data_IF_846944244437
#
_entry.id   IF_846944244437
#
_cell.length_a   1.000
_cell.length_b   1.000
_cell.length_c   1.000
_cell.angle_alpha   90.00
_cell.angle_beta   90.00
_cell.angle_gamma   90.00
#
_symmetry.space_group_name_H-M   'P 1'
#
loop_
_entity.id
_entity.type
_entity.pdbx_description
1 polymer ?
#
# COMPACT_ATOMS: atom_id res chain seq x y z
N UNK A 1 -12.32 -17.05 -2.17
CA UNK A 1 -11.35 -16.80 -3.58
C UNK A 1 -11.77 -17.96 -4.57
N UNK A 2 -12.10 -17.52 -5.62
CA UNK A 2 -11.99 -18.38 -7.18
C UNK A 2 -10.81 -18.03 -7.59
N UNK A 3 -10.45 -19.06 -8.34
CA UNK A 3 -9.40 -19.14 -9.15
C UNK A 3 -9.61 -20.03 -10.53
N UNK A 4 -9.21 -19.16 -11.53
CA UNK A 4 -9.69 -20.01 -12.97
C UNK A 4 -8.31 -20.31 -13.57
N UNK A 5 -7.96 -21.16 -14.55
CA UNK A 5 -6.75 -20.44 -15.57
C UNK A 5 -7.73 -20.36 -16.76
N UNK A 6 -7.32 -19.31 -18.03
CA UNK A 6 -7.32 -19.46 -18.70
C UNK A 6 -6.41 -19.46 -19.58
N UNK A 7 -6.68 -20.30 -20.80
CA UNK A 7 -5.59 -20.94 -22.04
C UNK A 7 -6.38 -20.45 -23.00
N UNK A 8 -5.12 -19.79 -24.06
CA UNK A 8 -5.70 -19.74 -25.89
C UNK A 8 -4.82 -21.18 -26.27
N UNK A 9 -4.14 -21.32 -25.52
CA UNK A 9 -3.47 -22.80 -26.30
C UNK A 9 -2.17 -22.53 -26.49
N UNK A 10 -1.52 -21.15 -26.43
CA UNK A 10 0.04 -20.49 -26.33
C UNK A 10 -0.05 -20.15 -24.82
N UNK A 11 -0.57 -19.25 -24.21
CA UNK A 11 -0.55 -18.90 -23.34
C UNK A 11 -1.35 -19.18 -21.86
N UNK A 12 -1.00 -19.23 -20.84
CA UNK A 12 -1.94 -19.51 -19.76
C UNK A 12 -1.55 -18.28 -18.84
N UNK A 13 -3.10 -17.85 -18.24
CA UNK A 13 -3.29 -16.75 -17.09
C UNK A 13 -4.64 -17.11 -15.97
N UNK A 14 -3.64 -17.17 -14.62
CA UNK A 14 -4.46 -17.06 -13.68
C UNK A 14 -5.16 -15.89 -13.30
N UNK A 15 -6.51 -16.00 -13.26
CA UNK A 15 -7.58 -15.08 -12.56
C UNK A 15 -7.94 -15.67 -11.07
N UNK A 16 -7.71 -14.72 -10.68
CA UNK A 16 -8.40 -15.01 -8.91
C UNK A 16 -9.24 -14.17 -8.39
N UNK A 17 -10.36 -14.62 -8.20
CA UNK A 17 -11.71 -13.13 -7.51
C UNK A 17 -11.67 -13.97 -6.09
N UNK A 18 -10.95 -12.38 -5.52
CA UNK A 18 -11.14 -12.26 -3.87
C UNK A 18 -12.42 -11.27 -3.38
N UNK A 19 -12.69 -11.54 -2.06
CA UNK A 19 -13.75 -10.93 -2.02
C UNK A 19 -12.67 -9.86 -0.51
N UNK A 20 -12.59 -8.50 -1.42
CA UNK A 20 -11.94 -7.80 -0.25
C UNK A 20 -12.60 -6.74 0.63
N UNK A 21 -12.47 -5.88 1.03
CA UNK A 21 -13.29 -5.22 1.89
C UNK A 21 -13.45 -4.34 0.74
N UNK A 22 -14.84 -3.74 1.26
CA UNK A 22 -15.30 -2.16 0.43
C UNK A 22 -15.32 -1.10 0.82
N UNK A 23 -14.05 -0.85 1.64
CA UNK A 23 -13.51 0.47 1.78
C UNK A 23 -12.46 1.15 1.23
N UNK A 24 -12.60 2.34 1.15
CA UNK A 24 -11.68 3.01 0.14
C UNK A 24 -11.46 4.28 0.67
N UNK A 25 -10.11 4.96 0.05
CA UNK A 25 -9.62 6.36 0.48
C UNK A 25 -10.65 7.30 -1.15
N UNK A 26 -10.29 6.97 -1.75
CA UNK A 26 -10.51 7.51 -3.03
C UNK A 26 -11.33 6.58 -3.99
N UNK A 27 -12.08 7.07 -5.31
CA UNK A 27 -12.94 6.96 -6.41
C UNK A 27 -12.42 5.63 -7.06
N UNK A 28 -12.71 4.89 -7.75
CA UNK A 28 -11.99 4.08 -8.28
C UNK A 28 -11.80 4.81 -9.89
N UNK A 29 -10.75 4.65 -10.44
CA UNK A 29 -9.93 5.39 -11.36
C UNK A 29 -10.02 4.07 -12.69
N UNK A 30 -10.18 4.95 -13.74
CA UNK A 30 -10.15 4.03 -15.38
C UNK A 30 -8.55 4.18 -15.72
N UNK A 31 -8.55 2.83 -16.16
CA UNK A 31 -6.91 2.88 -16.55
C UNK A 31 -7.03 2.30 -18.12
N UNK A 32 -6.91 2.76 -19.25
CA UNK A 32 -7.00 2.45 -20.53
C UNK A 32 -6.65 0.76 -20.87
N UNK A 33 -5.78 0.28 -20.24
CA UNK A 33 -5.49 -0.81 -20.11
C UNK A 33 -6.32 -2.54 -19.33
N UNK A 34 -6.04 -2.02 -17.95
CA UNK A 34 -6.74 -2.54 -16.80
C UNK A 34 -8.32 -2.27 -16.81
N UNK A 35 -8.64 -1.55 -17.45
CA UNK A 35 -10.19 -0.90 -17.18
C UNK A 35 -10.33 -0.27 -16.21
N UNK A 36 -11.79 -0.59 -15.17
CA UNK A 36 -11.77 -0.28 -13.75
C UNK A 36 -10.98 -0.23 -12.31
N UNK A 37 -9.55 0.02 -12.30
CA UNK A 37 -8.96 -0.04 -11.34
C UNK A 37 -9.26 0.57 -9.58
N UNK A 38 -8.46 0.00 -8.76
CA UNK A 38 -8.24 0.54 -7.54
C UNK A 38 -7.62 2.17 -7.65
N UNK A 39 -8.05 3.23 -7.24
CA UNK A 39 -6.70 3.94 -6.89
C UNK A 39 -5.53 3.59 -6.74
N UNK A 40 -4.86 4.33 -6.87
CA UNK A 40 -2.94 3.63 -6.75
C UNK A 40 -2.50 4.14 -5.43
N UNK A 41 -3.25 4.74 -3.96
CA UNK A 41 -3.40 4.78 -2.93
C UNK A 41 -3.96 3.45 -2.28
N UNK A 42 -5.32 3.05 -2.74
CA UNK A 42 -6.15 2.04 -2.42
C UNK A 42 -5.19 1.04 -2.77
N UNK A 43 -4.74 0.47 -3.81
CA UNK A 43 -3.69 -0.04 -4.17
C UNK A 43 -2.56 -0.74 -2.98
N UNK A 44 -1.63 0.85 -2.84
CA UNK A 44 -0.51 0.75 -1.71
C UNK A 44 -1.00 -0.05 -0.28
N UNK A 45 -2.14 0.56 0.22
CA UNK A 45 -2.08 0.35 1.30
C UNK A 45 -2.67 -1.30 1.32
N UNK A 46 -3.32 -1.85 0.39
CA UNK A 46 -3.79 -3.07 0.05
C UNK A 46 -2.52 -4.12 0.01
N UNK A 47 -1.37 -3.54 -0.04
CA UNK A 47 -0.24 -4.23 -0.40
C UNK A 47 0.51 -4.22 0.67
N UNK A 48 0.24 -2.93 1.53
CA UNK A 48 1.06 -3.03 2.86
C UNK A 48 0.58 -4.09 3.49
N UNK A 49 -0.72 -4.30 3.56
CA UNK A 49 -2.03 -4.96 4.41
C UNK A 49 -0.97 -6.58 4.07
N UNK A 50 -1.04 -6.54 2.71
CA UNK A 50 -0.83 -7.84 2.51
C UNK A 50 0.89 -8.51 2.90
N UNK A 51 1.50 -7.62 2.57
CA UNK A 51 3.15 -7.95 3.24
C UNK A 51 2.67 -7.82 4.88
N UNK A 52 2.37 -7.56 5.28
CA UNK A 52 2.59 -7.27 7.14
C UNK A 52 1.45 -9.24 7.36
N UNK A 53 0.89 -9.37 6.72
CA UNK A 53 -0.32 -10.45 6.98
C UNK A 53 0.80 -12.17 6.04
N UNK A 54 1.00 -12.23 5.21
CA UNK A 54 1.34 -13.03 4.52
C UNK A 54 3.16 -12.99 4.35
N UNK A 55 3.62 -11.98 4.10
CA UNK A 55 5.23 -11.86 4.15
C UNK A 55 5.61 -12.66 2.82
N UNK A 56 4.87 -11.81 1.56
CA UNK A 56 5.30 -12.26 -0.38
C UNK A 56 6.64 -11.92 -0.56
N UNK A 57 7.29 -11.97 -0.82
CA UNK A 57 8.54 -10.88 -1.97
C UNK A 57 7.90 -10.07 -2.91
N UNK A 58 7.38 -10.16 -3.54
CA UNK A 58 6.20 -9.62 -4.73
C UNK A 58 5.54 -8.36 -3.40
N UNK A 59 4.89 -8.05 -2.96
CA UNK A 59 4.50 -7.53 -1.90
C UNK A 59 5.14 -6.33 -1.43
N UNK A 60 6.47 -7.21 -0.84
CA UNK A 60 7.48 -6.37 -0.25
C UNK A 60 8.00 -5.01 -1.39
N UNK A 61 8.21 -5.56 -2.88
CA UNK A 61 8.59 -4.89 -3.57
C UNK A 61 7.75 -4.26 -4.03
N UNK A 62 6.74 -4.30 -3.92
CA UNK A 62 5.46 -3.28 -4.66
C UNK A 62 5.24 -2.41 -3.58
N UNK A 63 5.52 -2.39 -2.28
CA UNK A 63 5.43 -1.64 -1.03
C UNK A 63 6.32 -0.70 -0.98
N UNK A 64 8.06 -1.41 -1.55
CA UNK A 64 8.67 0.14 -1.19
C UNK A 64 8.51 0.86 -2.38
N UNK A 65 8.01 0.30 -4.00
CA UNK A 65 7.88 1.33 -4.90
C UNK A 65 6.67 2.07 -4.40
N UNK A 66 5.50 1.67 -4.21
CA UNK A 66 4.14 2.36 -3.33
C UNK A 66 4.97 3.56 -2.67
N UNK A 67 6.03 2.85 -1.84
CA UNK A 67 6.34 4.20 -0.76
C UNK A 67 7.38 5.14 -1.35
N UNK A 68 7.79 4.87 -2.26
CA UNK A 68 8.88 6.44 -3.01
C UNK A 68 7.55 6.98 -3.98
N UNK A 69 7.20 6.41 -4.64
CA UNK A 69 6.33 7.00 -5.92
C UNK A 69 4.76 7.81 -5.25
N UNK A 70 4.07 7.18 -4.55
CA UNK A 70 2.55 7.32 -3.75
C UNK A 70 3.10 8.33 -2.58
N UNK A 71 3.60 7.89 -1.48
CA UNK A 71 3.67 8.30 0.04
C UNK A 71 4.16 7.63 1.13
N UNK A 72 5.35 8.46 1.80
CA UNK A 72 6.09 7.57 2.82
C UNK A 72 5.11 6.16 3.33
N UNK A 73 5.86 5.38 3.73
CA UNK A 73 5.99 3.74 4.68
C UNK A 73 4.79 4.16 6.15
N UNK A 74 5.22 5.13 6.84
CA UNK A 74 4.47 6.02 7.83
C UNK A 74 3.15 6.07 7.82
N UNK A 75 2.72 6.97 6.38
CA UNK A 75 1.65 7.61 6.34
C UNK A 75 0.82 6.44 5.44
N UNK A 76 0.65 5.84 4.59
CA UNK A 76 0.71 4.22 4.20
C UNK A 76 0.01 3.48 5.26
N UNK A 77 1.26 3.28 6.41
CA UNK A 77 0.62 2.44 7.68
C UNK A 77 -0.30 2.76 8.49
N UNK A 78 -0.28 4.36 8.39
CA UNK A 78 -1.28 5.17 9.35
C UNK A 78 -3.19 4.89 8.73
N UNK A 79 -2.83 4.86 6.99
CA UNK A 79 -4.14 5.27 6.19
C UNK A 79 -4.52 3.50 6.82
N UNK A 80 -3.83 2.57 6.57
CA UNK A 80 -4.13 1.05 6.33
C UNK A 80 -4.91 0.44 7.35
N UNK A 81 -4.99 1.06 8.86
CA UNK A 81 -5.78 1.04 9.86
C UNK A 81 -6.96 1.61 9.63
N UNK A 82 -7.63 2.15 8.59
CA UNK A 82 -8.71 2.33 7.90
C UNK A 82 -9.65 1.09 7.22
N UNK A 83 -8.77 0.52 6.73
CA UNK A 83 -9.09 -0.38 6.20
C UNK A 83 -9.04 -2.27 7.31
N UNK A 84 -8.34 -2.05 7.96
CA UNK A 84 -8.55 -2.84 8.68
C UNK A 84 -7.95 -2.12 10.58
N UNK A 85 -9.00 -2.39 11.35
CA UNK A 85 -9.56 -1.67 12.55
C UNK A 85 -8.34 -2.99 13.64
N UNK A 86 -8.32 -3.80 13.55
CA UNK A 86 -8.13 -4.67 14.21
C UNK A 86 -6.11 -4.16 14.30
N UNK A 87 -5.71 -4.06 13.10
CA UNK A 87 -4.20 -3.40 12.80
C UNK A 87 -3.65 -2.33 13.26
N UNK A 88 -3.21 -2.15 14.08
CA UNK A 88 -2.12 -0.69 14.56
C UNK A 88 -0.89 -0.58 13.71
N UNK A 89 -1.23 0.99 13.18
CA UNK A 89 -0.14 1.54 12.32
C UNK A 89 1.19 0.77 12.66
N UNK A 90 1.28 0.76 14.03
CA UNK A 90 2.87 0.17 14.79
C UNK A 90 3.12 -1.32 14.40
N UNK A 91 1.94 -1.76 14.77
CA UNK A 91 2.05 -3.31 14.17
C UNK A 91 1.90 -4.19 13.07
N UNK A 92 1.28 -3.05 11.83
CA UNK A 92 1.62 -3.25 10.68
C UNK A 92 2.90 -3.15 10.19
N UNK A 93 3.43 -1.87 10.58
CA UNK A 93 4.96 -1.67 10.51
C UNK A 93 5.97 -2.94 11.39
N UNK A 94 5.68 -3.34 12.21
CA UNK A 94 6.24 -4.28 12.80
C UNK A 94 6.12 -5.63 12.53
N UNK A 95 5.08 -6.27 11.49
CA UNK A 95 4.94 -7.17 10.94
C UNK A 95 5.68 -7.34 9.52
N UNK A 96 5.38 -5.88 8.93
CA UNK A 96 6.42 -5.84 7.46
C UNK A 96 8.20 -5.47 8.06
N UNK A 97 8.73 -5.37 9.19
CA UNK A 97 9.92 -5.40 9.56
C UNK A 97 10.03 -6.87 9.31
N UNK A 98 9.39 -7.73 9.87
CA UNK A 98 9.99 -9.01 9.47
C UNK A 98 10.26 -9.40 8.20
N UNK A 99 10.31 -8.84 7.22
CA UNK A 99 10.99 -9.33 5.61
C UNK A 99 12.08 -9.63 5.58
N UNK A 100 12.66 -10.99 5.26
CA UNK A 100 13.75 -11.02 5.18
C UNK A 100 14.00 -12.10 4.08
N UNK A 101 14.59 -11.96 2.73
CA UNK A 101 14.51 -12.60 1.45
C UNK A 101 16.17 -12.57 1.18
N UNK A 102 16.35 -14.08 0.58
CA UNK A 102 17.89 -14.02 -0.12
C UNK A 102 17.44 -13.36 -1.69
N UNK A 103 18.18 -13.09 -2.39
CA UNK A 103 18.67 -12.86 -3.92
C UNK A 103 17.88 -13.90 -4.66
N UNK A 104 18.24 -15.55 -4.53
CA UNK A 104 17.35 -16.26 -5.67
C UNK A 104 15.74 -16.30 -5.09
N UNK A 105 15.04 -15.70 -4.02
CA UNK A 105 13.49 -15.93 -3.40
C UNK A 105 13.01 -14.35 -4.53
N UNK A 106 14.19 -13.29 -4.44
CA UNK A 106 13.53 -12.09 -5.35
C UNK A 106 13.56 -12.38 -6.85
N UNK A 107 14.39 -12.80 -7.29
CA UNK A 107 14.87 -13.14 -8.70
C UNK A 107 13.56 -14.40 -8.87
N UNK A 108 13.01 -14.87 -8.51
CA UNK A 108 11.75 -16.24 -8.65
C UNK A 108 10.43 -15.16 -8.35
N UNK A 109 10.43 -13.78 -7.76
CA UNK A 109 8.89 -13.42 -7.66
C UNK A 109 8.95 -12.71 -9.01
N UNK A 110 10.06 -11.86 -9.59
CA UNK A 110 10.17 -10.91 -9.96
C UNK A 110 9.49 -11.58 -11.58
N UNK A 111 8.91 -11.02 -12.18
CA UNK A 111 8.28 -11.70 -13.41
C UNK A 111 8.79 -10.33 -14.67
N UNK A 112 9.91 -9.38 -14.21
CA UNK A 112 10.48 -8.61 -15.07
C UNK A 112 11.91 -8.80 -15.38
N UNK A 113 12.50 -8.33 -16.31
CA UNK A 113 13.75 -8.30 -16.24
C UNK A 113 14.70 -7.39 -15.72
N UNK A 114 14.13 -6.73 -14.39
CA UNK A 114 14.84 -5.84 -13.68
C UNK A 114 15.44 -6.65 -12.60
N UNK A 115 16.92 -6.73 -12.46
CA UNK A 115 17.79 -6.96 -11.29
C UNK A 115 17.75 -5.79 -9.93
N UNK A 116 16.81 -6.96 -9.35
CA UNK A 116 16.83 -6.05 -7.68
C UNK A 116 17.47 -6.44 -6.96
N UNK A 117 18.89 -5.51 -6.72
CA UNK A 117 19.76 -6.00 -5.55
C UNK A 117 19.10 -6.04 -3.97
N UNK A 118 19.13 -7.20 -3.67
CA UNK A 118 18.44 -7.44 -2.34
C UNK A 118 19.13 -6.70 -1.21
N UNK A 119 20.29 -7.02 -0.97
CA UNK A 119 21.17 -6.10 -0.22
C UNK A 119 21.26 -4.33 -0.19
N UNK A 120 20.98 -3.63 -1.32
CA UNK A 120 20.52 -2.39 -1.47
C UNK A 120 18.60 -2.01 -1.07
N UNK A 121 18.35 -2.70 -1.40
CA UNK A 121 16.74 -2.94 -0.85
C UNK A 121 15.93 -2.84 0.65
N UNK A 122 17.35 -3.87 0.70
CA UNK A 122 16.89 -3.71 2.23
C UNK A 122 17.64 -3.14 3.35
N UNK A 123 18.61 -2.35 2.68
CA UNK A 123 19.30 -0.74 3.65
C UNK A 123 17.86 0.28 3.48
N UNK A 124 17.38 0.04 2.00
CA UNK A 124 16.11 1.31 1.78
C UNK A 124 14.91 0.93 2.48
N UNK A 125 14.88 -0.12 2.76
CA UNK A 125 13.59 -0.99 3.57
C UNK A 125 14.01 -0.19 5.01
N UNK A 126 15.13 -0.77 5.55
CA UNK A 126 15.67 -0.16 6.91
C UNK A 126 15.19 1.55 6.99
N UNK A 127 15.79 2.26 6.51
CA UNK A 127 15.99 3.58 6.55
C UNK A 127 14.23 3.78 6.35
N UNK A 128 13.07 3.21 5.58
CA UNK A 128 11.81 3.77 5.51
C UNK A 128 10.88 3.09 6.44
N UNK A 129 11.70 1.95 7.17
CA UNK A 129 10.67 1.80 8.11
C UNK A 129 11.17 2.39 9.68
N UNK A 130 12.65 2.89 9.67
CA UNK A 130 12.69 3.98 10.89
C UNK A 130 12.15 5.09 10.48
N UNK A 131 11.83 5.83 9.03
CA UNK A 131 11.61 7.32 9.35
C UNK A 131 10.23 7.15 9.64
N UNK A 132 9.28 6.06 9.05
CA UNK A 132 8.05 5.51 9.03
C UNK A 132 7.72 5.38 10.50
N UNK A 133 8.43 4.80 11.21
CA UNK A 133 8.06 4.87 13.28
C UNK A 133 7.96 6.13 13.74
N UNK A 134 8.84 7.40 13.49
CA UNK A 134 8.88 8.60 13.47
C UNK A 134 7.84 9.27 12.78
N UNK A 135 7.32 9.05 11.93
CA UNK A 135 5.85 9.49 11.46
C UNK A 135 4.87 9.52 12.18
N UNK A 136 4.57 8.00 12.64
CA UNK A 136 3.39 7.37 13.28
C UNK A 136 3.27 8.12 14.74
N UNK A 137 4.37 8.80 15.08
CA UNK A 137 4.35 9.06 16.52
C UNK A 137 3.73 10.66 16.60
N UNK A 138 4.30 11.18 15.26
CA UNK A 138 4.08 12.49 14.87
C UNK A 138 2.29 12.87 14.89
N UNK A 139 1.78 12.05 14.73
CA UNK A 139 0.12 12.00 13.72
C UNK A 139 -0.80 11.78 14.90
N UNK A 140 -1.95 13.00 15.02
CA UNK A 140 -2.50 13.21 16.13
C UNK A 140 -3.53 11.74 15.70
N UNK A 141 -3.70 11.09 17.06
CA UNK A 141 -4.31 9.50 17.32
C UNK A 141 -5.97 9.94 16.87
N UNK A 142 -6.31 10.93 16.79
CA UNK A 142 -7.54 10.93 16.68
C UNK A 142 -8.00 11.05 15.24
N UNK A 143 -6.98 10.75 14.05
CA UNK A 143 -6.83 11.04 13.16
C UNK A 143 -6.35 9.65 12.01
N UNK A 144 -6.37 8.53 13.12
CA UNK A 144 -5.71 7.17 12.38
C UNK A 144 -6.76 6.53 11.83
N UNK A 145 -6.09 5.85 10.82
CA UNK A 145 -7.35 5.36 9.70
C UNK A 145 -7.38 6.34 8.21
N UNK A 146 -6.50 7.65 8.55
CA UNK A 146 -6.87 8.45 6.66
C UNK A 146 -6.08 8.72 6.27
N UNK A 147 -6.09 9.14 5.16
CA UNK A 147 -4.78 9.44 3.90
C UNK A 147 -4.27 10.77 4.52
N UNK A 148 -3.16 10.99 4.74
CA UNK A 148 -2.39 12.95 4.73
C UNK A 148 -2.65 13.53 3.05
N UNK A 149 -3.06 14.32 3.23
CA UNK A 149 -2.93 15.18 2.02
C UNK A 149 -2.67 16.22 2.31
N UNK A 150 -1.82 17.29 1.71
CA UNK A 150 -1.50 18.35 0.98
C UNK A 150 -3.13 19.35 0.96
N UNK A 151 -3.21 20.49 1.39
CA UNK A 151 -4.32 21.33 1.00
C UNK A 151 -5.16 21.60 0.10
N UNK A 152 -4.10 21.68 -1.15
CA UNK A 152 -4.37 21.02 -2.53
C UNK A 152 -5.04 19.68 -3.02
N UNK A 153 -5.31 18.74 -2.23
CA UNK A 153 -5.31 17.53 -2.70
C UNK A 153 -4.65 16.29 -2.91
N UNK A 154 -3.49 16.75 -2.95
CA UNK A 154 -2.32 15.91 -3.13
C UNK A 154 -1.97 15.23 -2.42
N UNK A 155 -1.87 13.74 -1.91
CA UNK A 155 -1.24 12.86 -1.44
C UNK A 155 0.54 13.39 -0.56
N UNK A 156 0.32 13.68 0.64
CA UNK A 156 1.57 14.74 0.84
C UNK A 156 2.68 13.72 1.34
N UNK A 157 3.70 14.58 0.78
CA UNK A 157 5.40 13.89 0.43
C UNK A 157 6.28 14.12 1.50
N UNK A 158 6.64 13.37 2.07
CA UNK A 158 8.19 14.36 2.90
C UNK A 158 8.26 13.24 3.75
N UNK A 159 9.30 13.84 4.76
CA UNK A 159 10.50 12.96 5.64
C UNK A 159 9.15 13.65 7.03
N UNK A 160 9.79 12.48 8.35
CA UNK A 160 9.10 12.97 9.46
C UNK A 160 9.14 14.19 10.32
N UNK A 161 9.94 15.06 10.25
CA UNK A 161 10.53 16.48 10.47
C UNK A 161 9.61 17.77 9.40
N UNK A 162 9.32 17.50 8.30
CA UNK A 162 8.62 18.11 7.16
C UNK A 162 6.67 17.55 7.63
N UNK A 163 6.71 16.94 7.90
CA UNK A 163 5.17 16.21 8.42
C UNK A 163 5.26 16.80 9.91
N UNK A 164 6.03 16.91 10.79
CA UNK A 164 5.78 17.65 11.56
C UNK A 164 5.71 19.38 11.64
N UNK A 165 6.42 19.77 10.89
CA UNK A 165 6.45 21.04 10.47
C UNK A 165 4.74 21.48 9.86
N UNK A 166 4.69 21.11 8.89
CA UNK A 166 3.25 20.66 7.94
C UNK A 166 1.89 20.66 8.95
N UNK A 167 2.29 19.87 10.16
CA UNK A 167 1.30 19.62 11.01
C UNK A 167 0.69 20.77 11.89
N UNK A 168 2.36 21.62 12.66
CA UNK A 168 2.19 22.85 13.18
C UNK A 168 1.38 23.63 12.42
N UNK A 169 1.69 24.05 10.99
CA UNK A 169 0.83 25.04 10.01
C UNK A 169 -0.26 24.58 9.35
N UNK A 170 -0.82 24.00 9.96
CA UNK A 170 -1.70 23.23 9.51
C UNK A 170 -2.13 23.18 8.00
N UNK A 171 -0.71 22.52 7.74
CA UNK A 171 -0.80 22.18 5.89
C UNK A 171 -1.36 21.31 5.38
N UNK A 172 -1.32 20.22 6.18
CA UNK A 172 -2.08 18.97 5.49
C UNK A 172 -3.49 18.54 5.90
N UNK A 173 -4.03 18.02 5.54
CA UNK A 173 -5.64 17.56 5.66
C UNK A 173 -5.67 16.13 5.56
N UNK A 174 -6.50 15.96 6.61
CA UNK A 174 -7.11 14.70 6.96
C UNK A 174 -8.33 13.85 6.08
N UNK A 175 -7.94 12.63 5.22
CA UNK A 175 -9.20 12.23 4.16
C UNK A 175 -9.40 10.93 4.71
N UNK A 176 -10.86 11.14 5.46
CA UNK A 176 -11.29 9.51 5.57
C UNK A 176 -11.65 8.45 4.60
N UNK A 177 -11.33 7.12 4.56
CA UNK A 177 -12.10 6.54 3.74
C UNK A 177 -13.04 6.01 3.91
N UNK A 178 -14.09 5.23 3.00
CA UNK A 178 -15.21 5.13 3.11
C UNK A 178 -15.78 3.87 2.66
N UNK A 179 -16.68 3.07 3.04
CA UNK A 179 -17.41 2.04 2.68
C UNK A 179 -18.02 2.29 0.77
N UNK A 180 -17.50 1.75 -0.13
CA UNK A 180 -18.27 2.34 -1.30
C UNK A 180 -18.03 0.94 -1.84
N UNK A 181 -18.52 -0.08 -1.55
CA UNK A 181 -18.46 -1.18 -2.01
C UNK A 181 -20.10 -1.08 -2.92
N UNK A 182 -20.28 -1.64 -3.87
CA UNK A 182 -21.86 -2.11 -4.57
C UNK A 182 -21.76 -3.70 -4.43
N UNK A 183 -23.05 -4.25 -4.11
CA UNK A 183 -22.72 -5.67 -5.01
C UNK A 183 -22.79 -6.00 -6.31
N UNK A 184 -21.78 -7.24 -7.24
CA UNK A 184 -21.91 -7.07 -8.28
C UNK A 184 -23.43 -7.53 -8.89
N UNK A 185 -23.66 -6.62 -9.81
CA UNK A 185 -25.52 -6.88 -10.20
C UNK A 185 -24.90 -7.43 -12.04
N UNK A 186 -25.54 -8.57 -11.90
CA UNK A 186 -25.53 -8.72 -13.34
C UNK A 186 -26.59 -7.66 -13.96
N UNK A 187 -26.01 -7.31 -15.11
CA UNK A 187 -26.30 -6.76 -16.32
C UNK A 187 -27.03 -7.66 -17.01
N UNK A 188 -28.46 -7.46 -17.28
CA UNK A 188 -28.85 -8.33 -18.51
C UNK A 188 -29.24 -7.82 -19.76
#
# INVERSE_FOLDING_TARGET
>A
MIEVTVSDGKETTDIQWVKDSAYRFFPLVEDDVLGVTLHPFDLATNKLLALASRNVPRDWIDTVSCSEILQPLGLLAWAANGKDKGLTPRFILEMAAKVHYSQSELDLAILSTENIDVVAMSEKWRAMLDDARGMITVLPPDKIGSAVLNRDGTLFKGTTETLAAALREDAVVFHPGRICGAWPQIVR
#
